data_IF_167741627081
#
_entry.id   IF_167741627081
#
_cell.length_a   1.000
_cell.length_b   1.000
_cell.length_c   1.000
_cell.angle_alpha   90.00
_cell.angle_beta   90.00
_cell.angle_gamma   90.00
#
_symmetry.space_group_name_H-M   'P 1'
#
loop_
_entity.id
_entity.type
_entity.pdbx_description
1 polymer ?
#
# COMPACT_ATOMS: atom_id res chain seq x y z
N UNK A 1 -19.34 30.61 -17.36
CA UNK A 1 -19.39 28.81 -18.30
C UNK A 1 -18.11 28.68 -17.72
N UNK A 2 -17.93 27.94 -17.09
CA UNK A 2 -17.05 27.75 -15.68
C UNK A 2 -15.77 26.13 -17.03
N UNK A 3 -15.15 26.32 -17.66
CA UNK A 3 -14.61 24.98 -18.31
C UNK A 3 -14.15 24.13 -17.77
N UNK A 4 -14.98 23.11 -17.75
CA UNK A 4 -14.81 21.42 -17.10
C UNK A 4 -13.50 21.59 -17.41
N UNK A 5 -12.37 21.32 -16.80
CA UNK A 5 -10.97 20.64 -17.62
C UNK A 5 -11.71 19.50 -17.28
N UNK A 6 -11.63 17.99 -18.09
CA UNK A 6 -11.61 17.30 -17.86
C UNK A 6 -9.75 16.69 -17.84
N UNK A 7 -9.84 16.08 -16.74
CA UNK A 7 -8.52 15.76 -16.53
C UNK A 7 -8.61 13.87 -16.64
N UNK A 8 -8.07 13.93 -17.61
CA UNK A 8 -7.94 12.61 -18.47
C UNK A 8 -7.34 11.89 -17.46
N UNK A 9 -7.14 11.10 -16.74
CA UNK A 9 -6.41 10.10 -15.44
C UNK A 9 -4.87 9.93 -16.72
N UNK A 10 -3.70 9.86 -15.86
CA UNK A 10 -2.30 9.69 -16.51
C UNK A 10 -2.49 7.74 -16.61
N UNK A 11 -2.42 7.76 -17.92
CA UNK A 11 -2.18 6.25 -18.51
C UNK A 11 -0.78 5.40 -17.89
N UNK A 12 -0.78 5.87 -16.63
CA UNK A 12 -0.34 4.84 -15.80
C UNK A 12 -0.73 3.80 -15.09
N UNK A 13 -0.34 2.19 -16.03
CA UNK A 13 -1.38 1.25 -15.65
C UNK A 13 -0.64 0.46 -14.62
N UNK A 14 -0.83 1.14 -12.96
CA UNK A 14 -0.56 0.46 -11.45
C UNK A 14 -1.18 -0.85 -11.71
N UNK A 15 -1.20 -1.48 -10.75
CA UNK A 15 -1.79 -2.77 -10.41
C UNK A 15 -3.08 -2.89 -9.57
N UNK A 16 -2.97 -1.21 -9.14
CA UNK A 16 -3.93 -0.38 -8.79
C UNK A 16 -4.93 -0.10 -9.30
N UNK A 17 -5.30 0.07 -10.90
CA UNK A 17 -5.86 0.74 -11.38
C UNK A 17 -5.49 2.06 -11.28
N UNK A 18 -4.82 2.52 -10.77
CA UNK A 18 -4.49 4.42 -10.25
C UNK A 18 -5.50 4.60 -9.17
N UNK A 19 -5.36 3.33 -7.76
CA UNK A 19 -6.30 3.75 -6.84
C UNK A 19 -5.40 4.10 -5.64
N UNK A 20 -4.17 3.90 -6.00
CA UNK A 20 -2.85 4.69 -4.41
C UNK A 20 -2.05 5.30 -5.82
N UNK A 21 -2.43 6.53 -5.32
CA UNK A 21 -1.96 8.06 -6.01
C UNK A 21 0.04 7.81 -5.76
N UNK A 22 0.45 8.55 -7.10
CA UNK A 22 1.82 7.29 -7.05
C UNK A 22 2.77 8.50 -6.67
N UNK A 23 2.21 9.92 -5.73
CA UNK A 23 3.32 11.23 -5.95
C UNK A 23 3.38 11.84 -5.28
N UNK A 24 2.19 12.33 -3.72
CA UNK A 24 2.43 12.92 -3.01
C UNK A 24 1.94 12.33 -1.54
N UNK A 25 3.04 12.56 -0.46
CA UNK A 25 2.77 12.96 1.00
C UNK A 25 0.88 13.49 1.39
N UNK A 26 0.65 14.07 0.27
CA UNK A 26 -0.95 14.71 0.89
C UNK A 26 -2.23 13.29 1.18
N UNK A 27 -1.46 12.05 1.42
CA UNK A 27 -2.57 11.12 1.72
C UNK A 27 -2.17 10.39 2.85
N UNK A 28 -1.18 10.76 3.64
CA UNK A 28 -1.47 9.98 4.81
C UNK A 28 -1.77 10.29 5.73
N UNK A 29 -2.53 9.05 5.97
CA UNK A 29 -3.66 9.02 7.12
C UNK A 29 -3.10 9.04 8.70
N UNK A 30 -3.55 10.13 9.32
CA UNK A 30 -3.20 10.39 10.77
C UNK A 30 -3.18 9.35 11.85
N UNK A 31 -2.36 8.81 12.28
CA UNK A 31 -2.17 8.15 13.49
C UNK A 31 -3.49 8.88 14.88
N UNK A 32 -3.90 10.27 14.69
CA UNK A 32 -4.22 10.70 15.74
C UNK A 32 -3.74 11.79 16.76
N UNK A 33 -1.92 11.29 16.42
CA UNK A 33 -1.10 12.40 16.71
C UNK A 33 -0.23 12.79 16.33
N UNK A 34 0.37 14.42 16.15
CA UNK A 34 1.14 14.82 15.68
C UNK A 34 2.07 14.22 15.43
N UNK A 35 2.84 14.34 16.85
CA UNK A 35 4.19 13.43 17.16
C UNK A 35 4.47 11.97 16.71
N UNK A 36 3.57 11.20 16.55
CA UNK A 36 3.39 9.85 16.04
C UNK A 36 4.09 10.03 14.61
N UNK A 37 2.93 10.48 13.82
CA UNK A 37 2.96 11.28 12.39
C UNK A 37 4.72 11.56 11.94
N UNK A 38 5.22 12.53 13.02
CA UNK A 38 6.44 13.29 12.54
C UNK A 38 7.71 11.92 12.35
N UNK A 39 7.37 10.92 13.37
CA UNK A 39 8.61 10.15 13.90
C UNK A 39 8.49 9.07 12.77
N UNK A 40 6.89 8.51 12.22
CA UNK A 40 6.86 7.74 11.16
C UNK A 40 7.32 7.86 9.89
N UNK A 41 7.09 9.33 9.44
CA UNK A 41 7.79 10.09 8.58
C UNK A 41 9.21 10.09 8.63
N UNK A 42 9.21 10.65 9.14
CA UNK A 42 11.24 10.86 9.95
C UNK A 42 11.85 9.26 9.49
N UNK A 43 11.27 7.91 10.23
CA UNK A 43 11.39 6.60 9.93
C UNK A 43 11.63 6.45 8.67
N UNK A 44 10.50 6.75 7.72
CA UNK A 44 10.44 6.27 6.40
C UNK A 44 11.54 6.88 5.68
N UNK A 45 11.57 8.48 5.86
CA UNK A 45 12.95 8.95 5.07
C UNK A 45 14.38 8.41 5.65
N UNK A 46 14.26 7.42 6.61
CA UNK A 46 15.52 6.82 6.78
C UNK A 46 16.00 5.71 6.34
N UNK A 47 14.75 4.93 5.36
CA UNK A 47 14.97 3.75 5.08
C UNK A 47 15.46 3.69 3.97
N UNK A 48 16.48 3.65 3.41
CA UNK A 48 17.26 3.52 2.20
C UNK A 48 16.82 2.12 1.21
N UNK A 49 16.99 2.93 -0.03
CA UNK A 49 16.36 2.09 -0.76
C UNK A 49 14.47 1.83 -1.45
N UNK A 50 14.13 3.22 -0.66
CA UNK A 50 12.84 2.90 -0.89
C UNK A 50 12.42 4.00 -2.00
N UNK A 51 11.48 3.29 -3.49
CA UNK A 51 10.83 4.49 -4.29
C UNK A 51 10.39 5.91 -4.04
N UNK A 52 9.06 5.43 -3.02
CA UNK A 52 8.42 6.78 -1.94
C UNK A 52 8.22 5.85 -0.58
N UNK A 53 9.09 6.82 0.01
CA UNK A 53 8.87 6.98 1.67
C UNK A 53 7.53 7.50 1.87
N UNK A 54 6.33 8.23 1.19
CA UNK A 54 5.08 9.11 1.26
C UNK A 54 4.53 7.34 1.61
N UNK A 55 4.51 6.95 0.68
CA UNK A 55 3.72 4.94 0.54
C UNK A 55 4.22 4.03 1.95
N UNK A 56 5.76 4.35 2.04
CA UNK A 56 6.11 3.99 3.06
C UNK A 56 5.89 4.34 4.39
N UNK A 57 5.37 5.61 4.89
CA UNK A 57 4.73 6.36 6.06
C UNK A 57 3.10 6.08 5.83
N UNK A 58 2.63 6.17 4.79
CA UNK A 58 1.08 5.57 5.00
C UNK A 58 0.82 3.83 5.14
N UNK A 59 1.47 3.18 4.93
CA UNK A 59 1.74 1.96 5.47
C UNK A 59 1.41 1.76 6.81
N UNK A 60 3.01 2.72 7.49
CA UNK A 60 2.99 2.29 8.68
C UNK A 60 2.02 2.90 9.85
N UNK A 61 1.63 4.08 9.33
CA UNK A 61 0.37 5.12 10.02
C UNK A 61 -0.69 4.09 9.77
N UNK A 62 -1.30 3.39 8.68
CA UNK A 62 -2.65 2.66 8.43
C UNK A 62 -1.99 1.06 9.95
N UNK A 63 -1.17 0.97 10.22
CA UNK A 63 -1.09 -0.11 11.06
C UNK A 63 -0.91 0.24 12.33
N UNK A 64 -0.31 1.72 12.76
CA UNK A 64 -0.66 2.22 13.92
C UNK A 64 -2.23 2.49 14.31
N UNK A 65 -2.75 3.24 13.25
CA UNK A 65 -3.90 3.05 12.85
C UNK A 65 -5.31 1.95 13.84
N UNK A 66 -4.77 0.86 12.71
CA UNK A 66 -5.11 -0.19 13.32
C UNK A 66 -5.06 -1.13 14.88
N UNK A 67 -3.79 -0.30 14.90
CA UNK A 67 -3.63 -0.74 16.73
C UNK A 67 -4.16 -0.22 17.75
N UNK A 68 -4.21 1.41 16.99
CA UNK A 68 -4.58 2.37 18.21
C UNK A 68 -6.84 1.96 17.92
N UNK A 69 -7.09 1.59 16.83
CA UNK A 69 -8.45 1.44 16.87
C UNK A 69 -9.57 0.52 17.45
N UNK A 70 -10.55 0.13 17.28
CA UNK A 70 -11.48 -0.58 17.71
C UNK A 70 -11.42 -1.78 17.23
N UNK A 71 -10.35 -2.25 16.43
CA UNK A 71 -9.57 -3.66 15.66
C UNK A 71 -9.54 -4.75 16.96
N UNK A 72 -9.83 -5.85 16.78
CA UNK A 72 -10.15 -6.94 17.93
C UNK A 72 -8.61 -7.40 17.49
N UNK A 73 -7.87 -7.77 18.49
CA UNK A 73 -6.37 -8.48 18.46
C UNK A 73 -6.31 -9.49 17.30
N UNK A 74 -7.55 -10.37 16.98
CA UNK A 74 -8.07 -11.15 15.63
C UNK A 74 -7.59 -10.05 14.46
N UNK A 75 -8.18 -9.42 14.27
CA UNK A 75 -7.93 -8.94 13.21
C UNK A 75 -6.91 -8.15 12.71
N UNK A 76 -6.12 -8.03 13.92
CA UNK A 76 -4.56 -7.24 13.67
C UNK A 76 -3.60 -8.48 13.59
N UNK A 77 -4.01 -9.52 14.22
CA UNK A 77 -3.04 -10.72 13.40
C UNK A 77 -2.96 -11.10 12.62
N UNK A 78 -4.61 -11.13 11.91
CA UNK A 78 -5.08 -11.37 10.18
C UNK A 78 -4.59 -10.40 9.59
N UNK A 79 -4.30 -9.29 9.95
CA UNK A 79 -3.71 -8.05 8.57
C UNK A 79 -2.34 -8.28 8.87
N UNK A 80 -1.59 -8.88 9.96
CA UNK A 80 0.34 -8.98 10.24
C UNK A 80 0.45 -10.37 9.54
N UNK A 81 -0.52 -11.18 9.24
CA UNK A 81 -0.43 -12.22 8.36
C UNK A 81 -0.33 -12.08 7.37
N UNK A 82 -1.49 -11.39 6.83
CA UNK A 82 -1.78 -11.37 5.35
C UNK A 82 -0.37 -10.27 4.73
N UNK A 83 0.15 -9.43 5.59
CA UNK A 83 0.95 -8.38 5.18
C UNK A 83 2.66 -9.45 4.76
N UNK A 84 2.52 -10.38 5.65
CA UNK A 84 3.75 -11.23 5.41
C UNK A 84 3.54 -11.95 4.36
N UNK A 85 2.62 -12.52 4.26
CA UNK A 85 2.43 -13.20 2.97
C UNK A 85 2.76 -12.73 1.78
N UNK A 86 1.61 -11.29 1.52
CA UNK A 86 2.05 -10.21 0.22
C UNK A 86 3.13 -9.80 0.22
N UNK A 87 4.17 -9.30 1.04
CA UNK A 87 5.55 -9.04 0.96
C UNK A 87 6.31 -10.24 0.53
N UNK A 88 6.07 -11.77 0.92
CA UNK A 88 6.82 -12.76 0.84
C UNK A 88 6.97 -13.30 -0.88
N UNK A 89 5.45 -13.18 -1.64
CA UNK A 89 4.81 -13.01 -2.54
C UNK A 89 5.28 -11.97 -3.76
N UNK A 90 5.40 -10.74 -3.40
CA UNK A 90 6.21 -9.93 -4.03
C UNK A 90 8.21 -9.88 -4.14
N UNK A 91 8.65 -10.59 -3.32
CA UNK A 91 9.80 -10.85 -3.60
C UNK A 91 9.54 -12.35 -4.43
N UNK A 92 8.88 -13.26 -4.37
CA UNK A 92 8.85 -14.53 -5.32
C UNK A 92 8.19 -14.29 -6.46
N UNK A 93 7.32 -13.19 -6.87
CA UNK A 93 6.96 -13.01 -8.11
C UNK A 93 7.59 -11.63 -8.54
N UNK A 94 8.48 -10.88 -7.91
CA UNK A 94 9.39 -10.08 -8.48
C UNK A 94 10.04 -10.07 -9.85
N UNK A 95 11.05 -11.23 -10.05
CA UNK A 95 11.83 -11.31 -11.13
C UNK A 95 10.65 -11.72 -12.33
N UNK A 96 9.79 -11.90 -12.30
CA UNK A 96 8.51 -12.70 -13.10
C UNK A 96 7.38 -11.03 -13.28
N UNK A 97 7.68 -10.27 -13.01
CA UNK A 97 6.96 -8.56 -13.74
C UNK A 97 7.00 -8.79 -14.93
N UNK A 98 7.74 -8.92 -15.93
CA UNK A 98 7.35 -9.24 -17.44
C UNK A 98 6.66 -10.00 -18.42
N UNK A 99 6.35 -10.75 -17.74
CA UNK A 99 6.21 -12.35 -18.20
C UNK A 99 4.25 -12.28 -17.79
N UNK A 100 4.29 -12.76 -19.33
CA UNK A 100 2.73 -12.80 -19.48
C UNK A 100 2.30 -14.06 -18.61
N UNK A 101 0.93 -13.62 -18.02
CA UNK A 101 0.52 -14.66 -16.52
C UNK A 101 -0.66 -15.32 -17.36
N UNK A 102 -1.17 -16.61 -17.41
CA UNK A 102 -2.46 -17.12 -17.45
C UNK A 102 -2.61 -18.01 -16.02
N UNK A 103 -3.51 -17.76 -15.08
CA UNK A 103 -4.56 -17.93 -13.77
C UNK A 103 -5.22 -19.40 -14.29
N UNK A 104 -4.55 -20.73 -14.50
CA UNK A 104 -5.97 -22.00 -14.88
C UNK A 104 -6.42 -22.02 -13.26
N UNK A 105 -7.86 -22.41 -13.63
CA UNK A 105 -8.56 -22.59 -11.79
C UNK A 105 -9.23 -23.77 -12.51
N UNK A 106 -9.40 -25.50 -11.46
CA UNK A 106 -10.07 -26.64 -12.10
C UNK A 106 -10.86 -26.82 -10.62
N UNK A 107 -11.45 -27.90 -10.33
CA UNK A 107 -12.25 -28.31 -9.32
C UNK A 107 -10.77 -29.07 -8.83
N UNK A 108 -10.80 -29.09 -7.73
CA UNK A 108 -9.50 -29.88 -6.88
C UNK A 108 -9.65 -31.28 -6.61
N UNK A 109 -10.93 -31.98 -7.85
CA UNK A 109 -11.34 -33.02 -7.29
C UNK A 109 -12.17 -33.80 -8.72
N UNK A 110 -11.33 -33.47 -9.64
CA UNK A 110 -11.36 -33.87 -11.00
C UNK A 110 -10.21 -33.81 -11.43
#
# INVERSE_FOLDING_TARGET
>A
MSKKRSRQPPLYRDLTAGMVPDQSCNFIDSTGSKELDTRILDLAKSVEGVDDFCLLAEMISTAVGMARGTSNHADFKLANRALKEMKKSSEIFGPFRGNRKVALFGSART
#
